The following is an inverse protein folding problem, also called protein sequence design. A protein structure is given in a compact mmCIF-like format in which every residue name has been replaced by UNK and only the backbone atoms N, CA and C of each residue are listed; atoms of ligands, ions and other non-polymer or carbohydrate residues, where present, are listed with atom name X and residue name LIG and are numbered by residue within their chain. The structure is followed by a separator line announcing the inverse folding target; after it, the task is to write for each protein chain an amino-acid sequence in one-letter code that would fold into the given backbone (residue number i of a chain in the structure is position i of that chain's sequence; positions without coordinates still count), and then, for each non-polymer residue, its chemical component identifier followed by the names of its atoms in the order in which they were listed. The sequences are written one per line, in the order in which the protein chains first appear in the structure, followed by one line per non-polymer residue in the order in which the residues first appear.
data_IF_442544583714
#
_entry.id   IF_442544583714
#
_cell.length_a   1.000
_cell.length_b   1.000
_cell.length_c   1.000
_cell.angle_alpha   90.00
_cell.angle_beta   90.00
_cell.angle_gamma   90.00
#
_symmetry.space_group_name_H-M   'P 1'
#
loop_
_entity.id
_entity.type
_entity.pdbx_description
1 polymer ?
#
# COMPACT_ATOMS: atom_id res chain seq x y z
N UNK A 1 -7.19 33.83 -46.15
CA UNK A 1 -8.07 34.57 -44.82
C UNK A 1 -9.41 33.74 -44.86
N UNK A 2 -9.56 32.81 -43.71
CA UNK A 2 -9.58 32.89 -42.22
C UNK A 2 -9.81 31.82 -41.66
N UNK A 3 -8.72 31.41 -40.65
CA UNK A 3 -8.60 29.62 -40.17
C UNK A 3 -9.40 29.61 -39.00
N UNK A 4 -9.99 28.53 -38.96
CA UNK A 4 -10.98 28.03 -37.64
C UNK A 4 -10.91 26.93 -37.46
N UNK A 5 -10.13 26.16 -36.26
CA UNK A 5 -10.45 26.06 -35.39
C UNK A 5 -10.62 24.48 -35.39
N UNK A 6 -9.47 23.47 -35.21
CA UNK A 6 -9.43 22.31 -34.30
C UNK A 6 -9.67 22.05 -32.81
N UNK A 7 -11.18 21.59 -32.68
CA UNK A 7 -11.20 20.99 -31.56
C UNK A 7 -9.96 20.09 -30.87
N UNK A 8 -9.40 20.39 -30.01
CA UNK A 8 -8.52 20.23 -28.88
C UNK A 8 -9.00 19.27 -27.73
N UNK A 9 -9.88 18.20 -27.71
CA UNK A 9 -10.27 17.43 -26.81
C UNK A 9 -9.26 16.65 -25.97
N UNK A 10 -8.27 17.83 -25.62
CA UNK A 10 -7.29 17.04 -24.53
C UNK A 10 -6.87 17.74 -23.12
N UNK A 11 -7.80 18.26 -22.20
CA UNK A 11 -8.52 18.60 -20.97
C UNK A 11 -8.71 18.30 -19.83
N UNK A 12 -8.53 16.71 -19.10
CA UNK A 12 -8.96 15.93 -18.69
C UNK A 12 -7.92 15.04 -17.85
N UNK A 13 -6.86 15.00 -17.99
CA UNK A 13 -5.97 14.06 -17.55
C UNK A 13 -4.71 14.07 -16.59
N UNK A 14 -4.60 15.84 -16.75
CA UNK A 14 -3.19 16.28 -16.13
C UNK A 14 -3.17 16.45 -14.75
N UNK A 15 -4.66 16.83 -14.05
CA UNK A 15 -4.88 17.45 -12.59
C UNK A 15 -4.33 16.69 -11.55
N UNK A 16 -4.43 15.02 -11.66
CA UNK A 16 -4.47 14.05 -10.29
C UNK A 16 -3.11 13.60 -10.68
N UNK A 17 -1.88 13.83 -10.95
CA UNK A 17 -0.49 13.67 -11.21
C UNK A 17 0.44 14.40 -10.45
N UNK A 18 -0.19 15.56 -10.40
CA UNK A 18 0.88 16.86 -9.97
C UNK A 18 0.86 17.49 -9.22
N UNK A 19 0.27 17.02 -7.51
CA UNK A 19 0.81 17.48 -6.19
C UNK A 19 1.71 16.60 -5.59
N UNK A 20 2.56 15.94 -5.99
CA UNK A 20 3.92 15.04 -5.34
C UNK A 20 5.11 16.13 -5.52
N UNK A 21 5.02 16.21 -3.89
CA UNK A 21 6.60 17.30 -2.90
C UNK A 21 7.46 16.53 -3.67
N UNK A 22 8.82 17.52 -3.90
CA UNK A 22 9.85 17.05 -4.17
C UNK A 22 10.61 15.68 -3.17
N UNK A 23 9.77 16.09 -1.92
CA UNK A 23 10.24 15.20 -0.74
C UNK A 23 9.72 13.90 -0.57
N UNK A 24 8.38 13.41 -1.67
CA UNK A 24 7.57 12.31 -1.26
C UNK A 24 8.33 11.82 -2.83
N UNK A 25 8.49 12.30 -4.13
CA UNK A 25 8.86 12.03 -5.13
C UNK A 25 10.83 10.95 -4.54
N UNK A 26 11.56 11.82 -3.93
CA UNK A 26 12.67 11.42 -3.62
C UNK A 26 12.63 10.27 -2.37
N UNK A 27 11.55 9.84 -1.71
CA UNK A 27 11.28 8.71 -0.95
C UNK A 27 11.07 7.69 -1.84
N UNK A 28 9.78 7.86 -2.99
CA UNK A 28 9.40 6.86 -3.94
C UNK A 28 10.34 6.32 -4.39
N UNK A 29 11.51 7.04 -5.13
CA UNK A 29 12.69 6.48 -6.17
C UNK A 29 13.44 5.69 -5.20
N UNK A 30 14.08 6.05 -4.00
CA UNK A 30 14.58 5.67 -3.12
C UNK A 30 13.98 4.23 -2.83
N UNK A 31 12.21 3.67 -2.10
CA UNK A 31 12.30 2.72 -2.54
C UNK A 31 11.96 1.57 -3.19
N UNK A 32 11.50 2.62 -4.19
CA UNK A 32 11.50 1.30 -5.76
C UNK A 32 12.85 1.43 -6.25
N UNK A 33 14.05 1.92 -5.97
CA UNK A 33 15.75 1.69 -6.32
C UNK A 33 15.60 0.69 -5.18
N UNK A 34 15.72 0.74 -4.23
CA UNK A 34 15.67 -0.62 -3.05
C UNK A 34 15.35 -1.77 -3.55
N UNK A 35 13.59 -1.23 -3.68
CA UNK A 35 13.08 -2.87 -4.30
C UNK A 35 13.78 -3.09 -5.48
N UNK A 36 13.93 -3.03 -6.71
CA UNK A 36 14.47 -3.32 -7.95
C UNK A 36 16.00 -4.44 -7.60
N UNK A 37 16.79 -3.43 -6.48
CA UNK A 37 17.91 -3.65 -6.44
C UNK A 37 17.69 -5.29 -5.34
N UNK A 38 16.80 -5.49 -4.33
CA UNK A 38 16.58 -6.54 -3.78
C UNK A 38 15.84 -7.76 -4.96
N UNK A 39 14.77 -7.51 -5.81
CA UNK A 39 14.30 -8.03 -7.12
C UNK A 39 15.33 -8.84 -7.94
N UNK A 40 16.86 -7.94 -8.25
CA UNK A 40 17.64 -8.42 -8.83
C UNK A 40 18.42 -9.60 -8.59
N UNK A 41 18.33 -9.62 -7.31
CA UNK A 41 18.93 -10.84 -6.63
C UNK A 41 17.96 -12.04 -6.11
N UNK A 42 16.85 -12.00 -7.14
CA UNK A 42 15.96 -13.26 -6.73
C UNK A 42 16.18 -13.78 -7.91
N UNK A 43 15.82 -14.98 -8.22
CA UNK A 43 16.04 -15.99 -9.27
C UNK A 43 14.40 -15.95 -9.51
N UNK A 44 13.86 -16.33 -11.18
CA UNK A 44 12.55 -16.18 -11.74
C UNK A 44 11.99 -16.86 -10.83
N UNK A 45 12.07 -18.43 -10.58
CA UNK A 45 11.30 -19.24 -9.87
C UNK A 45 11.21 -18.34 -8.00
N UNK A 46 11.98 -17.63 -7.50
CA UNK A 46 11.50 -16.69 -6.51
C UNK A 46 10.96 -15.68 -6.05
N UNK A 47 10.85 -14.97 -7.86
CA UNK A 47 10.09 -14.58 -8.27
C UNK A 47 8.59 -14.97 -8.38
N UNK A 48 8.56 -15.31 -8.81
CA UNK A 48 6.93 -16.11 -9.38
C UNK A 48 6.64 -16.90 -8.42
N UNK A 49 7.11 -17.85 -7.22
CA UNK A 49 6.42 -17.83 -5.62
C UNK A 49 6.11 -16.88 -4.96
N UNK A 50 6.79 -16.09 -4.41
CA UNK A 50 6.64 -14.73 -3.70
C UNK A 50 5.43 -13.86 -4.08
N UNK A 51 5.40 -13.81 -5.72
CA UNK A 51 3.83 -13.29 -6.69
C UNK A 51 2.78 -14.19 -5.90
N UNK A 52 3.09 -15.39 -6.32
CA UNK A 52 1.69 -16.44 -6.28
C UNK A 52 1.34 -16.29 -5.25
N UNK A 53 2.28 -16.54 -3.54
CA UNK A 53 1.36 -16.20 -2.20
C UNK A 53 1.08 -14.32 -1.68
N UNK A 54 2.38 -13.68 -2.36
CA UNK A 54 0.88 -12.32 -2.33
C UNK A 54 0.04 -12.08 -2.86
N UNK A 55 -0.40 -12.78 -3.78
CA UNK A 55 -1.88 -12.29 -4.85
C UNK A 55 -2.36 -13.76 -3.89
N UNK A 56 -2.19 -14.60 -3.38
CA UNK A 56 -3.23 -15.57 -2.68
C UNK A 56 -3.69 -14.70 -1.40
N UNK A 57 -2.70 -14.59 -0.56
CA UNK A 57 -2.86 -13.34 0.35
C UNK A 57 -4.01 -12.16 0.16
N UNK A 58 -3.43 -11.62 -0.74
CA UNK A 58 -4.34 -10.31 -1.21
C UNK A 58 -5.93 -10.68 -1.18
N UNK A 59 -6.13 -11.96 -1.87
CA UNK A 59 -7.47 -12.37 -2.32
C UNK A 59 -8.13 -13.10 -1.43
N UNK A 60 -7.70 -13.55 -0.01
CA UNK A 60 -7.90 -14.43 1.15
C UNK A 60 -8.42 -13.70 1.85
N UNK A 61 -7.48 -12.58 2.25
CA UNK A 61 -7.62 -11.22 2.82
C UNK A 61 -9.02 -9.95 2.60
N UNK A 62 -9.24 -10.82 1.55
CA UNK A 62 -10.17 -9.42 0.63
C UNK A 62 -11.43 -8.89 1.47
N UNK A 63 -11.74 -9.52 2.41
CA UNK A 63 -13.25 -9.21 3.35
C UNK A 63 -12.61 -8.74 4.41
N UNK A 64 -11.56 -9.61 4.88
CA UNK A 64 -10.98 -8.66 5.91
C UNK A 64 -10.68 -7.36 5.72
N UNK A 65 -10.06 -7.09 4.68
CA UNK A 65 -9.57 -5.35 4.24
C UNK A 65 -11.24 -4.63 4.46
N UNK A 66 -11.90 -5.20 4.06
CA UNK A 66 -13.27 -4.58 3.45
C UNK A 66 -13.88 -4.62 4.67
N UNK A 67 -13.97 -5.32 5.61
CA UNK A 67 -14.44 -5.12 7.00
C UNK A 67 -13.48 -4.45 7.75
N UNK A 68 -12.26 -4.07 7.60
CA UNK A 68 -11.31 -2.75 8.16
C UNK A 68 -12.04 -1.46 7.45
N UNK A 69 -12.25 -1.28 6.80
CA UNK A 69 -12.45 -0.08 5.71
C UNK A 69 -13.49 0.43 6.33
N UNK A 70 -14.81 -0.28 6.24
CA UNK A 70 -16.26 -0.07 6.35
C UNK A 70 -16.41 0.01 8.24
N UNK A 71 -15.71 -0.48 9.05
CA UNK A 71 -15.39 -0.53 10.67
C UNK A 71 -14.73 0.97 11.01
N UNK A 72 -13.95 1.16 10.35
CA UNK A 72 -12.93 2.81 10.12
C UNK A 72 -13.96 3.92 9.63
N UNK A 73 -14.42 3.54 9.05
CA UNK A 73 -15.41 4.54 8.22
C UNK A 73 -16.74 5.21 9.30
N UNK A 74 -17.65 3.47 9.49
CA UNK A 74 -18.64 4.00 10.64
C UNK A 74 -18.46 4.63 12.20
N UNK A 75 -17.22 3.72 12.52
CA UNK A 75 -16.91 4.78 13.52
C UNK A 75 -16.62 6.08 13.57
N UNK A 76 -15.96 6.68 12.53
CA UNK A 76 -15.84 8.45 12.36
C UNK A 76 -16.87 8.81 12.03
N UNK A 77 -17.71 7.99 10.84
CA UNK A 77 -19.02 8.96 11.04
C UNK A 77 -20.22 8.89 12.16
N UNK A 78 -19.97 7.88 13.08
CA UNK A 78 -20.93 7.87 14.24
C UNK A 78 -20.26 8.92 15.61
N UNK A 79 -19.05 9.20 15.31
CA UNK A 79 -17.96 10.00 16.63
C UNK A 79 -18.66 11.68 16.33
N UNK A 80 -19.25 11.59 18.09
CA UNK A 80 -20.04 12.62 17.63
C UNK A 80 -18.53 13.52 18.36
N UNK A 81 -17.99 13.50 18.98
CA UNK A 81 -16.69 14.44 20.19
C UNK A 81 -15.03 14.01 19.39
N UNK A 82 -14.14 14.92 19.38
CA UNK A 82 -13.05 14.49 19.12
C UNK A 82 -12.17 13.60 19.56
N UNK A 83 -12.50 13.37 20.99
CA UNK A 83 -12.19 12.24 22.01
C UNK A 83 -12.44 10.71 21.11
N UNK A 84 -13.65 10.45 21.11
CA UNK A 84 -14.35 9.58 19.92
C UNK A 84 -13.79 9.45 18.67
N UNK A 85 -13.47 10.50 17.98
CA UNK A 85 -12.91 10.25 16.38
C UNK A 85 -11.46 9.65 17.06
N UNK A 86 -10.86 10.44 17.57
CA UNK A 86 -9.27 9.83 18.13
C UNK A 86 -9.00 8.13 18.58
N UNK A 87 -10.11 7.64 19.46
CA UNK A 87 -10.24 6.36 19.84
C UNK A 87 -10.69 5.43 18.62
N UNK A 88 -11.32 6.14 17.45
CA UNK A 88 -12.02 5.67 16.04
C UNK A 88 -10.36 5.18 15.33
N UNK A 89 -9.33 6.65 15.57
CA UNK A 89 -8.31 6.23 14.49
C UNK A 89 -7.26 5.66 15.14
N UNK A 90 -7.46 5.31 16.58
CA UNK A 90 -6.66 4.33 17.31
C UNK A 90 -6.83 2.79 16.65
N UNK A 91 -7.82 2.79 16.90
CA UNK A 91 -8.28 1.37 16.62
C UNK A 91 -7.98 0.98 15.45
N UNK A 92 -8.41 1.92 14.30
CA UNK A 92 -8.54 1.45 13.68
C UNK A 92 -6.37 1.23 12.41
N UNK A 93 -5.87 2.17 13.43
CA UNK A 93 -4.32 1.98 13.20
C UNK A 93 -3.84 0.82 14.03
N UNK A 94 -4.47 0.06 14.84
CA UNK A 94 -3.80 -1.30 15.78
C UNK A 94 -4.58 -2.03 14.82
N UNK A 95 -5.58 -2.36 14.12
CA UNK A 95 -6.11 -3.31 13.32
C UNK A 95 -5.39 -3.13 11.74
N UNK A 96 -4.77 -2.04 11.04
CA UNK A 96 -3.93 -1.93 10.68
C UNK A 96 -2.99 -2.72 10.45
N UNK A 97 -2.11 -2.31 11.70
CA UNK A 97 -0.65 -2.82 11.97
C UNK A 97 -0.57 -4.05 12.35
N UNK A 98 -2.13 -5.21 12.82
CA UNK A 98 -2.28 -6.35 12.94
C UNK A 98 -1.92 -6.91 11.66
N UNK A 99 -3.09 -6.57 10.59
CA UNK A 99 -3.62 -7.01 9.19
C UNK A 99 -2.20 -7.20 8.65
N UNK A 100 -1.12 -5.83 8.35
CA UNK A 100 0.27 -5.78 8.22
C UNK A 100 1.08 -6.87 8.52
N UNK A 101 1.12 -7.23 10.13
CA UNK A 101 1.72 -8.19 10.29
C UNK A 101 1.31 -10.01 9.84
N UNK A 102 0.19 -10.09 9.97
CA UNK A 102 -0.34 -11.07 8.92
C UNK A 102 -0.05 -11.15 7.72
N UNK A 103 -0.36 -10.30 6.80
CA UNK A 103 0.33 -10.59 5.54
C UNK A 103 2.28 -10.68 5.70
N UNK A 104 2.94 -10.11 6.41
CA UNK A 104 4.14 -10.29 6.73
C UNK A 104 4.61 -11.46 7.15
N UNK A 105 3.81 -12.42 8.32
CA UNK A 105 3.48 -13.71 8.31
C UNK A 105 4.04 -14.52 7.16
N UNK A 106 2.90 -14.28 6.26
CA UNK A 106 3.08 -15.19 4.84
C UNK A 106 3.84 -14.83 4.09
N UNK A 107 4.39 -14.14 3.81
CA UNK A 107 5.81 -13.72 2.89
C UNK A 107 6.40 -13.91 3.74
N UNK A 108 7.04 -13.77 4.80
CA UNK A 108 7.96 -14.11 5.74
C UNK A 108 8.21 -15.94 5.69
N UNK A 109 7.12 -16.79 5.83
CA UNK A 109 7.32 -18.17 5.75
C UNK A 109 7.42 -18.55 3.98
N UNK A 110 7.15 -17.71 3.03
CA UNK A 110 7.07 -18.18 1.47
C UNK A 110 8.77 -17.92 1.41
N UNK A 111 9.00 -16.65 2.07
CA UNK A 111 10.68 -16.28 1.84
C UNK A 111 11.22 -17.09 2.37
N UNK A 112 11.43 -17.95 3.51
CA UNK A 112 12.00 -19.15 3.72
C UNK A 112 12.08 -20.18 3.46
N UNK A 113 10.60 -20.66 2.42
CA UNK A 113 10.87 -21.89 2.27
C UNK A 113 11.17 -21.76 0.92
N UNK A 114 11.55 -20.87 0.19
CA UNK A 114 12.32 -20.40 -1.13
C UNK A 114 13.60 -20.22 -0.86
N UNK A 115 14.38 -20.47 0.34
CA UNK A 115 15.70 -19.96 0.54
C UNK A 115 16.29 -18.57 1.11
N UNK A 116 15.41 -17.62 1.26
CA UNK A 116 15.35 -15.90 1.52
C UNK A 116 15.26 -15.91 2.66
N UNK A 117 15.82 -14.79 3.60
CA UNK A 117 15.77 -14.12 4.66
C UNK A 117 14.64 -13.56 4.83
N UNK A 118 13.90 -13.77 6.22
CA UNK A 118 12.66 -12.95 6.10
C UNK A 118 12.96 -11.14 6.01
N UNK A 119 11.86 -10.58 5.85
CA UNK A 119 11.55 -8.90 5.79
C UNK A 119 12.32 -8.84 7.39
N UNK A 120 12.54 -7.26 7.37
CA UNK A 120 12.79 -6.99 8.36
C UNK A 120 11.48 -6.34 8.94
N UNK A 121 11.84 -6.18 10.33
CA UNK A 121 10.30 -5.72 11.15
C UNK A 121 10.10 -4.12 11.13
N UNK A 122 8.87 -3.96 10.46
CA UNK A 122 8.53 -2.47 10.62
C UNK A 122 8.72 -1.95 11.16
N UNK A 123 9.80 -1.20 11.98
CA UNK A 123 9.80 0.09 12.88
C UNK A 123 8.51 1.03 12.31
N UNK A 124 8.02 0.95 13.88
CA UNK A 124 6.76 1.84 14.11
C UNK A 124 7.08 3.15 13.19
N UNK A 125 6.49 3.42 12.34
CA UNK A 125 6.39 4.82 11.93
C UNK A 125 5.82 5.73 13.74
N UNK A 126 6.75 6.35 14.15
CA UNK A 126 6.28 7.20 15.23
C UNK A 126 6.13 8.85 14.30
N UNK A 127 4.71 8.94 14.47
CA UNK A 127 4.25 10.31 13.76
C UNK A 127 3.05 10.31 14.93
#
# INVERSE_FOLDING_TARGET
MIPSIALTAATLQQSEVQAQSRFERRIQERIEKRRLQEESKLTDTQKQQLFEARRDWLLSSYDQRLALLNSGQTCLESAQTFDAGKTCREKQRQARRQLLEQSRQVMNSERQRVGLSPLRPLKPFSV
#
